data_IF_912312820672
#
_entry.id   IF_912312820672
#
_cell.length_a   1.000
_cell.length_b   1.000
_cell.length_c   1.000
_cell.angle_alpha   90.00
_cell.angle_beta   90.00
_cell.angle_gamma   90.00
#
_symmetry.space_group_name_H-M   'P 1'
#
loop_
_entity.id
_entity.type
_entity.pdbx_description
1 polymer ?
#
# COMPACT_ATOMS: atom_id res chain seq x y z
N UNK A 1 -1.96 -56.49 -2.27
CA UNK A 1 -1.56 -55.52 -3.22
C UNK A 1 -0.51 -54.83 -2.87
N UNK A 2 0.66 -54.64 -3.36
CA UNK A 2 1.70 -54.07 -3.44
C UNK A 2 1.83 -52.29 -3.46
N UNK A 3 1.66 -51.35 -2.49
CA UNK A 3 1.95 -50.21 -2.86
C UNK A 3 2.47 -49.56 -4.09
N UNK A 4 3.64 -50.67 -4.03
CA UNK A 4 4.90 -49.79 -5.31
C UNK A 4 4.08 -50.34 -7.00
N UNK A 5 3.72 -50.96 -6.77
CA UNK A 5 2.42 -51.17 -8.17
C UNK A 5 1.66 -50.22 -8.45
N UNK A 6 0.84 -49.74 -7.18
CA UNK A 6 -0.33 -48.72 -7.49
C UNK A 6 0.48 -47.56 -7.73
N UNK A 7 1.44 -46.97 -7.06
CA UNK A 7 1.91 -45.89 -7.46
C UNK A 7 2.28 -45.72 -9.31
N UNK A 8 3.63 -47.23 -9.63
CA UNK A 8 3.89 -47.09 -10.72
C UNK A 8 2.59 -47.46 -12.00
N UNK A 9 0.83 -48.04 -11.64
CA UNK A 9 0.10 -48.03 -12.36
C UNK A 9 0.33 -46.62 -12.40
N UNK A 10 -0.21 -45.09 -11.21
CA UNK A 10 -0.78 -44.13 -11.44
C UNK A 10 0.20 -42.92 -12.38
N UNK A 11 1.02 -43.60 -12.62
CA UNK A 11 2.02 -43.18 -13.09
C UNK A 11 2.24 -43.16 -14.57
N UNK A 12 1.91 -44.51 -14.73
CA UNK A 12 1.25 -44.77 -15.98
C UNK A 12 0.13 -44.16 -16.93
N UNK A 13 -0.65 -44.11 -16.13
CA UNK A 13 -2.20 -43.45 -16.24
C UNK A 13 -1.89 -42.25 -17.02
N UNK A 14 -0.87 -41.59 -15.84
CA UNK A 14 -1.42 -40.32 -16.21
C UNK A 14 -0.24 -39.69 -17.43
N UNK A 15 1.05 -40.33 -17.63
CA UNK A 15 1.83 -40.60 -18.99
C UNK A 15 0.75 -40.51 -20.34
N UNK A 16 -0.10 -42.03 -19.99
CA UNK A 16 -0.97 -42.54 -20.83
C UNK A 16 -1.47 -41.64 -21.87
N UNK A 17 -2.33 -40.73 -21.21
CA UNK A 17 -3.17 -38.92 -21.19
C UNK A 17 -2.66 -38.32 -21.19
N UNK A 18 -1.62 -37.96 -21.75
CA UNK A 18 -0.36 -36.57 -21.61
C UNK A 18 -0.81 -35.56 -21.95
N UNK A 19 -2.25 -34.82 -23.02
CA UNK A 19 -2.22 -33.73 -23.16
C UNK A 19 -3.85 -33.24 -21.79
N UNK A 20 -4.62 -34.21 -21.27
CA UNK A 20 -5.23 -34.41 -20.24
C UNK A 20 -4.51 -33.71 -18.86
N UNK A 21 -3.63 -34.36 -18.61
CA UNK A 21 -2.57 -34.51 -17.36
C UNK A 21 -1.43 -33.22 -17.67
N UNK A 22 -1.08 -32.74 -18.46
CA UNK A 22 -0.66 -31.00 -18.84
C UNK A 22 -1.18 -30.03 -18.73
N UNK A 23 -2.84 -29.59 -19.40
CA UNK A 23 -3.49 -29.17 -18.84
C UNK A 23 -4.27 -28.60 -17.57
N UNK A 24 -4.41 -29.99 -16.59
CA UNK A 24 -4.44 -29.87 -15.09
C UNK A 24 -3.26 -29.40 -14.64
N UNK A 25 -2.04 -29.58 -14.83
CA UNK A 25 -0.88 -29.49 -13.92
C UNK A 25 -0.66 -28.10 -14.44
N UNK A 26 -0.84 -27.78 -15.81
CA UNK A 26 -0.43 -26.75 -16.20
C UNK A 26 -1.26 -25.43 -15.91
N UNK A 27 -2.88 -26.08 -15.55
CA UNK A 27 -3.79 -24.67 -14.72
C UNK A 27 -3.66 -24.48 -13.30
N UNK A 28 -2.92 -25.52 -12.71
CA UNK A 28 -2.93 -25.07 -11.36
C UNK A 28 -1.65 -24.39 -10.85
N UNK A 29 -0.58 -24.66 -11.94
CA UNK A 29 0.69 -24.38 -11.86
C UNK A 29 0.54 -23.02 -12.29
N UNK A 30 0.02 -22.74 -13.06
CA UNK A 30 -0.34 -21.01 -13.35
C UNK A 30 -1.44 -20.66 -12.73
N UNK A 31 -2.12 -21.19 -12.61
CA UNK A 31 -2.96 -20.52 -10.81
C UNK A 31 -2.03 -19.80 -9.52
N UNK A 32 -1.41 -20.74 -9.14
CA UNK A 32 -0.21 -20.41 -8.32
C UNK A 32 0.59 -19.52 -8.21
N UNK A 33 1.29 -19.36 -9.35
CA UNK A 33 2.24 -18.40 -10.10
C UNK A 33 1.13 -17.02 -10.21
N UNK A 34 0.13 -17.04 -10.86
CA UNK A 34 -0.40 -15.74 -10.98
C UNK A 34 -0.58 -14.86 -9.34
N UNK A 35 -1.30 -16.13 -8.48
CA UNK A 35 -1.50 -15.58 -7.09
C UNK A 35 -0.42 -15.37 -6.19
N UNK A 36 0.97 -15.66 -6.65
CA UNK A 36 2.10 -15.65 -5.82
C UNK A 36 2.64 -14.43 -6.47
N UNK A 37 2.30 -13.83 -7.91
CA UNK A 37 3.14 -12.85 -8.38
C UNK A 37 2.13 -11.83 -7.65
N UNK A 38 1.04 -11.73 -7.66
CA UNK A 38 0.16 -10.47 -8.09
C UNK A 38 0.33 -9.80 -5.76
N UNK A 39 0.48 -11.67 -4.97
CA UNK A 39 0.77 -10.78 -3.72
C UNK A 39 2.41 -10.05 -3.67
N UNK A 40 3.42 -10.75 -4.32
CA UNK A 40 4.21 -10.11 -4.70
C UNK A 40 4.52 -8.68 -4.54
N UNK A 41 3.86 -8.43 -5.83
CA UNK A 41 3.66 -7.14 -6.24
C UNK A 41 2.74 -6.21 -5.99
N UNK A 42 1.95 -6.38 -4.93
CA UNK A 42 0.77 -5.84 -3.72
C UNK A 42 2.01 -5.16 -2.56
N UNK A 43 2.77 -6.53 -2.09
CA UNK A 43 3.62 -6.14 -0.85
C UNK A 43 4.48 -5.43 -1.25
N UNK A 44 5.35 -5.45 -2.43
CA UNK A 44 6.23 -4.97 -3.13
C UNK A 44 6.23 -3.22 -3.52
N UNK A 45 4.96 -2.90 -3.87
CA UNK A 45 4.12 -1.81 -4.31
C UNK A 45 3.91 -0.82 -2.79
N UNK A 46 3.56 -1.71 -1.79
CA UNK A 46 3.07 -1.38 -0.64
C UNK A 46 4.38 -0.16 0.17
N UNK A 47 5.37 -1.23 0.21
CA UNK A 47 6.47 -1.53 0.75
C UNK A 47 7.68 0.54 -0.26
N UNK A 48 7.35 0.11 -1.46
CA UNK A 48 7.39 1.15 -2.31
C UNK A 48 6.77 2.97 -2.02
N UNK A 49 5.70 2.48 -1.88
CA UNK A 49 5.27 3.71 -1.53
C UNK A 49 5.63 4.28 0.00
N UNK A 50 5.27 2.96 1.01
CA UNK A 50 5.49 3.44 2.13
C UNK A 50 7.52 3.82 2.38
N UNK A 51 7.93 3.61 1.43
CA UNK A 51 9.70 4.01 1.55
C UNK A 51 9.61 5.39 1.31
N UNK A 52 8.90 5.76 0.07
CA UNK A 52 8.69 7.07 -0.43
C UNK A 52 8.09 7.84 0.12
N UNK A 53 6.92 7.43 0.91
CA UNK A 53 6.24 8.53 1.98
C UNK A 53 7.26 8.62 2.95
N UNK A 54 7.78 7.91 3.89
CA UNK A 54 8.90 7.92 4.74
C UNK A 54 9.94 9.20 4.47
N UNK A 55 10.50 8.87 3.47
CA UNK A 55 11.22 9.93 2.46
C UNK A 55 11.00 11.43 3.00
N UNK A 56 9.50 11.48 2.98
CA UNK A 56 9.38 13.14 3.87
C UNK A 56 9.65 13.05 5.34
N UNK A 57 9.76 11.82 5.93
CA UNK A 57 10.20 11.83 7.45
C UNK A 57 8.61 11.32 8.27
N UNK A 58 9.19 10.05 9.20
CA UNK A 58 7.93 9.75 10.10
C UNK A 58 7.69 10.75 10.92
N UNK A 59 5.89 10.36 10.72
CA UNK A 59 5.35 11.82 11.71
C UNK A 59 5.46 13.03 11.17
N UNK A 60 5.29 13.57 9.91
CA UNK A 60 5.56 14.89 9.49
C UNK A 60 3.84 15.06 8.70
N UNK A 61 3.90 16.40 9.11
CA UNK A 61 2.30 16.46 8.84
C UNK A 61 2.65 18.31 7.91
N UNK A 62 2.47 18.28 6.52
CA UNK A 62 2.22 19.22 5.79
C UNK A 62 0.95 20.09 5.49
N UNK A 63 0.68 21.19 6.14
CA UNK A 63 -0.30 21.90 5.90
C UNK A 63 -0.59 23.01 5.01
N UNK A 64 -1.25 23.02 3.92
CA UNK A 64 -1.20 24.05 2.59
C UNK A 64 -2.44 24.86 3.08
N UNK A 65 -2.18 26.13 3.26
CA UNK A 65 -3.58 26.96 3.93
C UNK A 65 -4.41 26.92 2.48
N UNK A 66 -5.91 26.83 2.77
CA UNK A 66 -6.97 26.65 1.49
C UNK A 66 -8.34 27.77 2.19
N UNK A 67 -9.19 27.26 1.81
CA UNK A 67 -10.60 27.79 2.07
C UNK A 67 -10.67 27.45 3.27
N UNK A 68 -11.47 27.98 4.34
CA UNK A 68 -12.29 27.33 5.21
C UNK A 68 -13.47 26.97 4.93
N UNK A 69 -13.66 25.82 5.02
CA UNK A 69 -14.73 24.92 4.88
C UNK A 69 -16.24 24.76 5.94
N UNK A 70 -15.99 25.69 7.12
CA UNK A 70 -16.59 25.60 7.76
C UNK A 70 -16.74 27.20 8.74
N UNK A 71 -18.40 27.79 8.95
CA UNK A 71 -17.96 29.02 9.47
C UNK A 71 -17.34 28.97 10.69
N UNK A 72 -17.15 30.08 11.43
CA UNK A 72 -16.18 30.19 12.40
C UNK A 72 -15.79 31.83 13.32
N UNK A 73 -16.70 31.66 14.43
CA UNK A 73 -16.66 33.17 14.97
C UNK A 73 -17.25 34.61 14.38
N UNK A 74 -18.27 34.11 13.66
CA UNK A 74 -19.37 35.02 12.79
C UNK A 74 -18.74 35.21 11.29
N UNK A 75 -18.04 34.78 11.19
CA UNK A 75 -17.21 34.32 9.51
C UNK A 75 -17.51 33.67 8.80
N UNK A 76 -18.01 33.73 7.47
CA UNK A 76 -18.69 32.54 7.03
C UNK A 76 -17.43 31.82 5.90
N UNK A 77 -18.00 30.62 5.60
CA UNK A 77 -17.19 29.79 4.37
C UNK A 77 -16.14 30.61 3.37
N UNK A 78 -15.47 29.45 2.91
CA UNK A 78 -15.13 30.16 2.01
C UNK A 78 -13.77 31.59 1.63
N UNK A 79 -13.34 31.50 2.98
CA UNK A 79 -12.36 32.73 3.19
C UNK A 79 -11.14 32.01 3.17
N UNK A 80 -10.12 32.99 2.51
CA UNK A 80 -8.69 32.30 2.16
C UNK A 80 -8.05 32.10 3.37
N UNK A 81 -7.21 31.13 3.71
CA UNK A 81 -6.72 31.14 4.53
C UNK A 81 -4.94 31.80 4.26
N UNK A 82 -4.23 32.80 5.07
CA UNK A 82 -3.22 33.35 4.72
C UNK A 82 -2.26 32.44 5.26
N UNK A 83 -1.05 31.97 5.44
CA UNK A 83 0.09 31.50 6.73
C UNK A 83 0.83 32.86 6.63
N UNK A 84 1.25 33.06 7.58
CA UNK A 84 2.35 34.37 7.94
C UNK A 84 3.36 33.54 9.16
N UNK A 85 4.52 34.46 9.34
CA UNK A 85 5.80 33.68 10.10
C UNK A 85 5.49 33.97 11.42
N UNK A 86 4.43 35.03 11.53
CA UNK A 86 3.83 34.86 13.29
C UNK A 86 2.64 33.30 13.84
N UNK A 87 2.29 33.14 12.71
CA UNK A 87 1.36 31.98 12.68
C UNK A 87 2.41 30.75 13.10
N UNK A 88 3.65 30.82 12.37
CA UNK A 88 3.90 29.28 13.14
C UNK A 88 5.01 29.32 14.40
N UNK A 89 5.50 30.66 14.78
CA UNK A 89 5.47 30.85 16.37
C UNK A 89 4.29 30.42 17.37
N UNK A 90 2.83 30.95 16.53
CA UNK A 90 1.72 30.59 17.79
C UNK A 90 1.91 29.36 17.77
N UNK A 91 1.78 28.07 16.46
CA UNK A 91 1.76 27.33 16.52
C UNK A 91 2.47 26.09 17.48
N UNK A 92 3.96 26.42 17.31
CA UNK A 92 4.68 25.95 18.66
C UNK A 92 4.03 26.03 19.85
N UNK A 93 4.27 27.22 20.20
CA UNK A 93 3.77 27.76 21.79
C UNK A 93 2.22 26.59 22.00
N UNK A 94 1.25 26.66 21.06
CA UNK A 94 -0.15 27.09 21.37
C UNK A 94 -0.68 24.86 21.15
N UNK A 95 0.47 24.43 20.54
CA UNK A 95 -0.27 22.79 20.09
C UNK A 95 1.20 21.96 20.67
N UNK A 96 0.74 21.50 22.19
CA UNK A 96 1.87 20.16 22.35
C UNK A 96 2.14 19.11 21.65
N UNK A 97 2.95 18.88 20.85
CA UNK A 97 3.37 17.49 20.56
C UNK A 97 4.36 17.47 19.12
N UNK A 98 4.53 18.99 18.51
CA UNK A 98 5.22 19.45 17.67
C UNK A 98 6.73 19.55 18.18
N UNK A 99 7.63 18.80 17.44
CA UNK A 99 8.76 18.53 18.13
C UNK A 99 9.65 19.49 17.11
N UNK A 100 9.33 20.10 15.34
CA UNK A 100 9.61 20.78 14.55
C UNK A 100 8.87 21.17 14.06
N UNK A 101 8.70 22.47 14.00
CA UNK A 101 7.96 23.28 12.64
C UNK A 101 9.08 23.96 11.35
N UNK A 102 9.07 24.03 10.07
CA UNK A 102 9.50 24.55 9.05
C UNK A 102 8.41 25.40 8.04
N UNK A 103 8.86 26.71 8.10
CA UNK A 103 8.34 27.50 6.88
C UNK A 103 8.60 27.06 5.74
N UNK A 104 7.78 26.54 4.69
CA UNK A 104 8.05 26.20 3.81
C UNK A 104 7.94 27.98 2.35
N UNK A 105 8.70 28.82 1.73
CA UNK A 105 8.16 29.82 1.07
C UNK A 105 7.60 29.55 -0.52
#
# INVERSE_FOLDING_TARGET
MSLRAFFRQLGRDLVTQKLRTFLTVFGITWGTVAVSLLLAFGLGLQRAQTRSMAGLGDRIVIAWPSRTSRPWKGVDRGRRILMRDEDIVFLERSVPGIAAISPEI
#
